data_IF_922670081347
#
_entry.id   IF_922670081347
#
_cell.length_a   1.000
_cell.length_b   1.000
_cell.length_c   1.000
_cell.angle_alpha   90.00
_cell.angle_beta   90.00
_cell.angle_gamma   90.00
#
_symmetry.space_group_name_H-M   'P 1'
#
loop_
_entity.id
_entity.type
_entity.pdbx_description
1 polymer ?
#
# COMPACT_ATOMS: atom_id res chain seq x y z
N UNK A 1 -8.19 -3.09 18.12
CA UNK A 1 -7.76 -1.76 18.77
C UNK A 1 -6.43 -1.98 19.35
N UNK A 2 -5.20 -1.42 18.82
CA UNK A 2 -4.18 -0.95 18.56
C UNK A 2 -3.85 -0.36 19.64
N UNK A 3 -3.16 -0.50 21.19
CA UNK A 3 -2.67 0.66 21.70
C UNK A 3 -3.78 2.04 21.71
N UNK A 4 -5.50 1.73 21.84
CA UNK A 4 -6.52 2.63 21.87
C UNK A 4 -6.78 3.60 20.58
N UNK A 5 -5.94 2.86 19.85
CA UNK A 5 -6.08 3.23 18.08
C UNK A 5 -7.22 2.04 17.56
N UNK A 6 -7.53 2.92 16.30
CA UNK A 6 -8.03 1.86 15.66
C UNK A 6 -7.32 1.48 14.41
N UNK A 7 -7.09 0.10 13.98
CA UNK A 7 -6.71 -0.44 13.18
C UNK A 7 -7.06 -1.42 12.21
N UNK A 8 -6.85 -1.35 10.83
CA UNK A 8 -8.05 -1.64 10.13
C UNK A 8 -6.15 -2.53 8.90
N UNK A 9 -6.66 -3.60 8.78
CA UNK A 9 -5.49 -4.59 7.91
C UNK A 9 -6.28 -4.64 6.88
N UNK A 10 -5.36 -4.13 5.69
CA UNK A 10 -6.10 -4.64 4.52
C UNK A 10 -4.97 -5.42 3.66
N UNK A 11 -5.25 -6.33 2.82
CA UNK A 11 -4.38 -7.64 2.41
C UNK A 11 -4.18 -7.42 0.95
N UNK A 12 -3.15 -6.91 0.87
CA UNK A 12 -2.94 -6.51 -0.61
C UNK A 12 -2.01 -7.44 -1.22
N UNK A 13 -2.00 -8.40 -1.85
CA UNK A 13 -1.04 -9.04 -2.02
C UNK A 13 -0.11 -9.28 -3.51
N UNK A 14 0.31 -9.23 -3.91
CA UNK A 14 1.17 -9.03 -5.27
C UNK A 14 2.50 -9.12 -5.11
N UNK A 15 3.37 -8.34 -4.34
CA UNK A 15 4.38 -8.82 -3.94
C UNK A 15 4.58 -10.03 -3.43
N UNK A 16 4.04 -10.47 -2.65
CA UNK A 16 4.00 -11.90 -1.80
C UNK A 16 2.23 -12.31 -1.11
N UNK A 17 1.89 -13.45 -1.55
CA UNK A 17 0.59 -13.81 -1.27
C UNK A 17 -0.23 -13.24 0.47
N UNK A 18 1.09 -13.02 0.91
CA UNK A 18 0.33 -12.53 2.66
C UNK A 18 0.73 -11.15 2.95
N UNK A 19 1.06 -10.14 1.61
CA UNK A 19 1.58 -8.80 1.80
C UNK A 19 0.19 -8.28 2.17
N UNK A 20 0.13 -7.12 3.34
CA UNK A 20 -0.70 -6.13 4.09
C UNK A 20 -0.40 -5.08 4.29
N UNK A 21 -1.45 -4.14 3.90
CA UNK A 21 -1.23 -2.55 4.60
C UNK A 21 -2.04 -2.66 5.72
N UNK A 22 -1.59 -1.57 6.94
CA UNK A 22 -2.39 -1.31 8.19
C UNK A 22 -2.69 -0.08 7.76
N UNK A 23 -4.00 0.59 8.36
CA UNK A 23 -4.25 1.91 8.49
C UNK A 23 -4.19 2.42 9.96
N UNK A 24 -3.64 2.95 10.58
CA UNK A 24 -3.80 3.58 11.99
C UNK A 24 -4.11 5.02 11.64
N UNK A 25 -5.31 5.49 12.14
CA UNK A 25 -5.47 6.82 11.96
C UNK A 25 -5.21 7.53 10.57
N UNK A 26 -4.73 8.28 10.35
CA UNK A 26 -4.35 8.88 9.34
C UNK A 26 -2.78 8.07 8.76
N UNK A 27 -2.51 6.80 8.68
CA UNK A 27 -0.91 6.56 8.71
C UNK A 27 -1.39 5.06 7.41
N UNK A 28 -0.81 5.30 6.52
CA UNK A 28 -0.87 3.74 5.83
C UNK A 28 0.38 3.15 5.87
N UNK A 29 0.94 2.24 6.63
CA UNK A 29 1.84 1.15 6.76
C UNK A 29 2.02 0.22 5.45
N UNK A 30 2.49 0.30 4.44
CA UNK A 30 2.33 -0.01 3.04
C UNK A 30 3.31 -1.26 2.54
N UNK A 31 3.99 -1.40 3.66
CA UNK A 31 5.24 -2.36 3.58
C UNK A 31 5.62 -2.29 2.28
N UNK A 32 5.70 -3.39 1.52
CA UNK A 32 6.35 -3.60 -0.06
C UNK A 32 5.01 -3.76 -1.18
N UNK A 33 3.89 -2.79 -0.66
CA UNK A 33 2.85 -2.71 -1.92
C UNK A 33 3.25 -2.11 -2.32
N UNK A 34 3.10 -0.15 -1.83
CA UNK A 34 2.88 0.90 -2.63
C UNK A 34 4.52 1.77 -1.96
N UNK A 35 5.08 2.32 -2.99
CA UNK A 35 5.95 3.51 -2.69
C UNK A 35 6.13 4.55 -3.26
N UNK A 36 6.96 5.20 -3.28
CA UNK A 36 6.68 6.86 -3.41
C UNK A 36 7.03 6.45 -5.35
N UNK A 37 6.23 6.98 -5.82
CA UNK A 37 6.30 6.82 -7.60
C UNK A 37 6.19 5.39 -7.88
N UNK A 38 6.05 4.49 -6.91
CA UNK A 38 6.10 2.72 -7.63
C UNK A 38 5.39 1.96 -6.79
N UNK A 39 5.45 0.98 -7.05
CA UNK A 39 4.79 -0.52 -6.14
C UNK A 39 5.92 -1.44 -6.08
N UNK A 40 5.79 -2.56 -5.18
CA UNK A 40 6.54 -4.03 -5.23
C UNK A 40 6.50 -4.23 -5.93
N UNK A 41 7.90 -5.24 -5.84
CA UNK A 41 8.09 -6.26 -7.27
C UNK A 41 7.24 -7.38 -6.94
N UNK A 42 7.02 -7.79 -8.67
CA UNK A 42 5.92 -9.24 -8.55
C UNK A 42 6.82 -10.12 -9.49
N UNK A 43 8.02 -9.98 -9.37
CA UNK A 43 8.57 -10.94 -10.75
C UNK A 43 9.45 -11.98 -10.04
N UNK A 44 9.38 -12.05 -8.57
CA UNK A 44 10.33 -13.42 -7.63
C UNK A 44 8.73 -14.16 -7.32
N UNK A 45 9.27 -14.97 -7.09
CA UNK A 45 8.58 -16.78 -6.61
C UNK A 45 7.13 -16.24 -5.55
N UNK A 46 6.44 -16.11 -5.51
CA UNK A 46 4.99 -15.84 -4.71
C UNK A 46 4.75 -14.48 -5.31
N UNK A 47 5.18 -13.41 -6.00
CA UNK A 47 5.05 -12.46 -6.40
C UNK A 47 3.57 -12.77 -7.59
N UNK A 48 2.97 -11.48 -7.63
CA UNK A 48 1.85 -11.57 -9.16
C UNK A 48 1.23 -10.25 -9.39
N UNK A 49 1.56 -10.04 -10.08
CA UNK A 49 1.27 -8.71 -11.31
C UNK A 49 -0.34 -8.51 -11.07
N UNK A 50 -1.03 -9.62 -11.41
CA UNK A 50 -2.43 -9.35 -11.27
C UNK A 50 -3.02 -8.80 -9.97
N UNK A 51 -2.56 -9.77 -9.00
CA UNK A 51 -2.87 -9.74 -7.50
C UNK A 51 -2.30 -7.91 -7.13
N UNK A 52 -1.65 -7.81 -7.44
CA UNK A 52 -0.65 -6.21 -7.51
C UNK A 52 -1.23 -5.60 -8.30
N UNK A 53 -2.03 -5.41 -9.15
CA UNK A 53 -2.67 -4.54 -9.64
C UNK A 53 -4.31 -4.13 -8.89
N UNK A 54 -4.79 -5.20 -8.20
CA UNK A 54 -6.02 -5.30 -7.53
C UNK A 54 -5.93 -4.52 -6.36
N UNK A 55 -4.02 -5.30 -5.58
CA UNK A 55 -4.58 -4.67 -4.38
C UNK A 55 -4.55 -2.78 -4.40
N UNK A 56 -3.71 -2.77 -5.56
CA UNK A 56 -3.39 -1.24 -5.83
C UNK A 56 -4.32 -0.36 -6.19
N UNK A 57 -5.41 -1.32 -7.46
CA UNK A 57 -6.76 -0.55 -6.89
C UNK A 57 -7.81 -0.09 -5.71
N UNK A 58 -7.37 -1.04 -5.11
CA UNK A 58 -8.01 -0.61 -3.83
C UNK A 58 -7.45 0.32 -2.80
N UNK A 59 -6.28 0.47 -2.82
CA UNK A 59 -5.85 1.63 -2.22
C UNK A 59 -5.57 2.96 -2.98
N UNK A 60 -6.39 2.95 -4.41
CA UNK A 60 -6.70 4.43 -5.21
C UNK A 60 -8.31 4.39 -5.01
N UNK A 61 -9.04 3.52 -4.33
CA UNK A 61 -10.10 3.91 -4.25
C UNK A 61 -11.07 4.16 -2.50
N UNK A 62 -9.52 4.35 -1.49
CA UNK A 62 -9.76 4.85 -0.42
C UNK A 62 -10.08 6.11 -0.79
N UNK A 63 -10.91 6.37 0.57
CA UNK A 63 -11.87 8.08 0.65
C UNK A 63 -10.57 8.75 1.82
N UNK A 64 -10.01 9.79 1.95
CA UNK A 64 -9.39 10.23 2.78
C UNK A 64 -7.93 10.00 2.34
N UNK A 65 -7.26 10.99 2.76
CA UNK A 65 -5.59 11.19 2.43
C UNK A 65 -5.05 10.55 3.45
N UNK A 66 -3.71 9.66 3.61
CA UNK A 66 -2.93 9.41 4.08
C UNK A 66 -1.67 9.21 4.11
N UNK A 67 -0.48 9.19 5.23
CA UNK A 67 0.58 9.22 4.99
C UNK A 67 1.00 8.27 4.61
N UNK A 68 2.05 7.74 3.51
CA UNK A 68 2.14 6.37 3.10
C UNK A 68 3.75 6.19 3.78
N UNK A 69 3.71 5.40 4.56
CA UNK A 69 5.50 4.67 5.43
C UNK A 69 5.54 3.41 4.73
N UNK A 70 6.19 3.55 3.19
CA UNK A 70 6.67 2.24 2.80
C UNK A 70 7.91 1.67 3.32
N UNK A 71 8.11 0.31 3.08
CA UNK A 71 8.95 -0.35 3.71
C UNK A 71 10.46 0.04 3.22
N UNK A 72 10.44 0.36 2.44
CA UNK A 72 11.70 0.91 1.54
C UNK A 72 11.60 2.53 0.65
N UNK A 73 12.75 3.33 0.95
CA UNK A 73 12.48 4.50 0.25
C UNK A 73 11.65 5.58 1.46
N UNK A 74 11.72 6.83 0.41
CA UNK A 74 11.05 7.87 1.27
C UNK A 74 9.33 7.45 1.49
N UNK A 75 8.81 8.29 2.86
CA UNK A 75 7.60 8.69 2.65
C UNK A 75 6.75 9.29 1.55
N UNK A 76 5.49 9.12 1.37
CA UNK A 76 4.63 10.23 0.62
C UNK A 76 3.09 10.30 1.09
N UNK A 77 2.13 10.68 0.09
CA UNK A 77 0.94 10.85 0.72
C UNK A 77 -0.16 10.06 -0.26
N UNK A 78 -0.98 9.60 -0.06
CA UNK A 78 -1.88 8.60 -0.62
C UNK A 78 -2.22 9.72 -2.02
N UNK A 79 -2.92 11.07 -1.51
CA UNK A 79 -3.39 11.76 -2.85
C UNK A 79 -2.28 12.13 -3.62
N UNK A 80 -1.31 12.46 -2.97
CA UNK A 80 -0.27 12.40 -3.93
C UNK A 80 0.47 11.23 -5.08
N UNK A 81 0.38 10.30 -4.53
CA UNK A 81 0.45 8.76 -5.41
C UNK A 81 -0.86 8.64 -6.29
N UNK A 82 -1.70 9.17 -5.65
CA UNK A 82 -2.66 9.02 -6.98
C UNK A 82 -2.91 9.93 -7.80
N UNK A 83 -2.08 10.85 -7.68
CA UNK A 83 -1.98 12.33 -8.88
C UNK A 83 -0.63 11.48 -9.66
N UNK A 84 0.24 10.97 -9.27
CA UNK A 84 1.91 10.99 -9.36
C UNK A 84 2.17 9.69 -9.89
N UNK A 85 1.48 8.46 -9.35
CA UNK A 85 2.25 7.24 -9.76
C UNK A 85 1.48 6.52 -10.22
N UNK A 86 2.19 6.00 -11.55
CA UNK A 86 1.87 5.76 -12.98
C UNK A 86 1.18 3.91 -12.32
N UNK A 87 1.18 3.51 -11.19
CA UNK A 87 0.70 2.30 -10.69
C UNK A 87 -0.81 2.21 -10.36
N UNK A 88 -1.34 3.58 -9.68
CA UNK A 88 -2.44 3.72 -9.22
C UNK A 88 -3.89 4.35 -10.02
#
# INVERSE_FOLDING_TARGET
TLAGMDTLVLETPGHTPGSVCLLIDAHMFAGDTLFAGSCGRTDLPGGDPRAMRDSLRRLAKLEGNFFVHPGHGPGSTLDREKQTNPYL
#
